data_IF_148901180795
#
_entry.id   IF_148901180795
#
_cell.length_a   1.000
_cell.length_b   1.000
_cell.length_c   1.000
_cell.angle_alpha   90.00
_cell.angle_beta   90.00
_cell.angle_gamma   90.00
#
_symmetry.space_group_name_H-M   'P 1'
#
loop_
_entity.id
_entity.type
_entity.pdbx_description
1 polymer ?
#
# COMPACT_ATOMS: atom_id res chain seq x y z
N UNK A 1 -1.97 -37.61 21.97
CA UNK A 1 -0.96 -38.88 21.96
C UNK A 1 0.20 -38.35 21.20
N UNK A 2 1.40 -38.68 21.28
CA UNK A 2 2.17 -38.94 22.81
C UNK A 2 3.36 -38.32 22.60
N UNK A 3 3.34 -38.00 24.06
CA UNK A 3 4.45 -37.77 24.71
C UNK A 3 5.98 -38.54 24.31
N UNK A 4 6.74 -37.93 24.80
CA UNK A 4 8.59 -39.06 24.62
C UNK A 4 9.55 -37.72 25.33
N UNK A 5 9.44 -37.59 27.00
CA UNK A 5 10.66 -37.14 27.37
C UNK A 5 11.82 -37.97 26.95
N UNK A 6 12.77 -37.51 26.78
CA UNK A 6 14.47 -38.42 27.59
C UNK A 6 14.92 -37.18 28.22
N UNK A 7 15.53 -37.17 29.09
CA UNK A 7 16.16 -36.76 30.67
C UNK A 7 17.83 -37.37 30.70
N UNK A 8 18.52 -36.72 31.51
CA UNK A 8 19.83 -37.24 31.52
C UNK A 8 20.98 -37.52 31.18
N UNK A 9 22.24 -37.38 31.21
CA UNK A 9 22.76 -37.39 32.50
C UNK A 9 24.65 -36.61 32.39
N UNK A 10 25.05 -35.94 33.53
CA UNK A 10 26.17 -36.09 34.47
C UNK A 10 27.30 -36.35 33.95
N UNK A 11 28.02 -35.53 34.60
CA UNK A 11 29.33 -36.16 35.29
C UNK A 11 30.85 -35.04 35.01
N UNK A 12 30.98 -33.89 35.65
CA UNK A 12 31.33 -33.98 37.07
C UNK A 12 33.34 -34.46 37.36
N UNK A 13 34.25 -33.38 37.66
CA UNK A 13 35.07 -33.61 38.05
C UNK A 13 36.23 -32.61 37.62
N UNK A 14 37.45 -31.82 38.18
CA UNK A 14 37.78 -31.32 39.41
C UNK A 14 38.27 -30.11 39.20
N UNK A 15 38.37 -28.94 40.23
CA UNK A 15 38.97 -28.36 40.16
C UNK A 15 40.34 -28.31 40.22
N UNK A 16 41.36 -27.76 39.96
CA UNK A 16 42.56 -27.41 40.13
C UNK A 16 42.84 -25.17 40.13
N UNK A 17 42.60 -24.77 41.77
CA UNK A 17 43.72 -23.87 41.93
C UNK A 17 44.70 -23.66 41.54
N UNK A 18 45.01 -22.78 40.80
CA UNK A 18 46.62 -21.81 40.72
C UNK A 18 46.35 -20.44 41.00
N UNK A 19 46.63 -20.09 42.19
CA UNK A 19 47.39 -18.86 42.57
C UNK A 19 48.09 -17.93 41.63
N UNK A 20 48.09 -16.86 41.26
CA UNK A 20 49.26 -15.70 41.51
C UNK A 20 49.31 -14.98 40.07
N UNK A 21 49.11 -13.32 40.80
CA UNK A 21 49.28 -12.45 39.62
C UNK A 21 48.62 -11.31 39.61
N UNK A 22 48.53 -10.29 40.21
CA UNK A 22 48.08 -8.75 40.25
C UNK A 22 48.86 -8.16 39.29
N UNK A 23 48.30 -8.23 38.05
CA UNK A 23 47.85 -6.06 37.85
C UNK A 23 46.95 -5.59 37.23
N UNK A 24 46.69 -4.66 38.57
CA UNK A 24 45.52 -3.55 38.07
C UNK A 24 45.92 -2.71 36.98
N UNK A 25 45.49 -2.92 36.15
CA UNK A 25 45.67 -2.04 34.72
C UNK A 25 44.49 -1.26 34.75
N UNK A 26 43.79 -0.16 35.41
CA UNK A 26 42.74 0.31 35.30
C UNK A 26 42.45 1.11 34.18
N UNK A 27 42.59 0.71 32.96
CA UNK A 27 41.91 1.47 31.30
C UNK A 27 40.40 2.14 31.21
N UNK A 28 40.28 3.61 31.52
CA UNK A 28 39.50 3.73 31.64
C UNK A 28 38.75 4.26 30.81
N UNK A 29 38.08 3.63 29.61
CA UNK A 29 37.48 3.85 28.25
C UNK A 29 36.28 4.76 28.46
N UNK A 30 36.75 5.91 28.24
CA UNK A 30 35.64 6.86 27.93
C UNK A 30 35.25 6.47 27.12
N UNK A 31 33.83 5.62 26.79
CA UNK A 31 32.84 5.15 25.48
C UNK A 31 32.05 6.30 25.30
N UNK A 32 32.49 7.33 24.87
CA UNK A 32 31.76 8.33 24.68
C UNK A 32 30.44 7.81 23.76
N UNK A 33 29.20 7.91 24.15
CA UNK A 33 28.50 7.13 23.74
C UNK A 33 27.57 8.23 22.85
N UNK A 34 28.34 8.88 21.66
CA UNK A 34 27.70 9.69 20.75
C UNK A 34 25.92 9.28 20.35
N UNK A 35 25.34 9.98 21.09
CA UNK A 35 23.68 9.59 21.00
C UNK A 35 23.29 10.58 19.31
N UNK A 36 23.48 9.60 18.87
CA UNK A 36 23.06 9.97 16.93
C UNK A 36 21.62 10.00 17.61
N UNK A 37 21.12 11.15 17.73
CA UNK A 37 19.98 11.71 17.47
C UNK A 37 19.90 11.57 15.64
N UNK A 38 18.78 10.69 15.60
CA UNK A 38 18.42 10.37 14.01
C UNK A 38 16.69 11.33 13.93
N UNK A 39 17.23 12.74 13.89
CA UNK A 39 16.03 13.71 13.69
C UNK A 39 15.50 13.21 12.85
N UNK A 40 14.42 12.36 12.64
CA UNK A 40 13.64 11.79 11.93
C UNK A 40 12.89 13.68 11.30
N UNK A 41 13.30 13.92 10.30
CA UNK A 41 13.29 15.36 10.01
C UNK A 41 11.64 15.66 9.73
N UNK A 42 10.77 16.21 10.98
CA UNK A 42 8.87 16.25 10.27
C UNK A 42 9.11 17.20 8.99
N UNK A 43 9.10 16.39 7.90
CA UNK A 43 8.51 17.03 6.92
C UNK A 43 7.70 18.46 6.91
N UNK A 44 7.82 19.74 6.17
CA UNK A 44 7.27 20.55 6.69
C UNK A 44 5.48 20.71 6.18
N UNK A 45 4.42 20.41 6.65
CA UNK A 45 3.45 20.34 6.00
C UNK A 45 3.46 20.72 4.84
N UNK A 46 2.71 20.28 3.54
CA UNK A 46 2.78 20.42 2.06
C UNK A 46 1.46 21.03 2.54
N UNK A 47 1.63 22.61 1.44
CA UNK A 47 0.36 23.37 1.35
C UNK A 47 -0.55 22.62 0.82
N UNK A 48 -1.89 23.02 1.32
CA UNK A 48 -2.96 21.61 1.59
C UNK A 48 -3.39 21.86 -0.42
N UNK A 49 -3.41 22.80 -0.67
CA UNK A 49 -3.87 23.76 -2.44
C UNK A 49 -2.97 22.82 -2.97
N UNK A 50 -1.54 22.76 -2.98
CA UNK A 50 -0.44 22.16 -4.10
C UNK A 50 -0.67 20.63 -3.82
N UNK A 51 -1.22 20.31 -2.95
CA UNK A 51 -0.93 18.69 -2.61
C UNK A 51 -2.26 18.11 -3.02
N UNK A 52 -3.46 18.66 -3.27
CA UNK A 52 -5.13 18.38 -3.78
C UNK A 52 -4.26 18.29 -5.31
N UNK A 53 -4.21 19.71 -6.03
CA UNK A 53 -3.70 19.14 -7.12
C UNK A 53 -2.70 18.32 -7.93
N UNK A 54 -1.85 18.46 -7.16
CA UNK A 54 -0.51 16.97 -7.50
C UNK A 54 -1.66 15.48 -7.13
N UNK A 55 -2.09 15.67 -6.17
CA UNK A 55 -2.93 14.10 -6.52
C UNK A 55 -3.70 13.54 -7.32
N UNK A 56 -4.69 14.83 -7.84
CA UNK A 56 -5.49 14.68 -8.59
C UNK A 56 -4.94 14.63 -10.58
N UNK A 57 -3.30 15.43 -10.68
CA UNK A 57 -3.11 15.33 -11.51
C UNK A 57 -2.19 13.68 -11.27
N UNK A 58 -1.75 12.95 -10.59
CA UNK A 58 -1.54 11.84 -10.29
C UNK A 58 -2.62 10.61 -10.68
N UNK A 59 -3.57 10.85 -10.16
CA UNK A 59 -4.86 10.20 -10.43
C UNK A 59 -5.30 10.22 -12.22
N UNK A 60 -5.14 11.29 -12.69
CA UNK A 60 -5.01 11.29 -14.07
C UNK A 60 -4.07 10.34 -14.61
N UNK A 61 -3.16 10.17 -14.03
CA UNK A 61 -1.94 9.18 -14.50
C UNK A 61 -2.19 8.06 -14.77
N UNK A 62 -2.86 7.72 -13.32
CA UNK A 62 -3.86 6.24 -13.07
C UNK A 62 -4.78 5.85 -14.24
N UNK A 63 -5.41 6.57 -14.05
CA UNK A 63 -6.43 6.80 -15.13
C UNK A 63 -5.83 5.77 -16.60
N UNK A 64 -5.17 6.86 -17.05
CA UNK A 64 -4.42 6.97 -18.28
C UNK A 64 -3.50 5.60 -18.13
N UNK A 65 -3.27 4.74 -17.33
CA UNK A 65 -2.37 3.70 -17.58
C UNK A 65 -3.18 2.26 -17.12
N UNK A 66 -4.57 3.00 -16.73
CA UNK A 66 -5.04 1.73 -16.30
C UNK A 66 -5.81 1.19 -18.10
N UNK A 67 -6.07 2.35 -18.34
CA UNK A 67 -6.91 2.46 -19.68
C UNK A 67 -6.11 1.74 -20.75
N UNK A 68 -4.69 2.29 -20.59
CA UNK A 68 -3.66 1.74 -21.71
C UNK A 68 -2.70 0.04 -21.19
N UNK A 69 -3.68 0.15 -19.93
CA UNK A 69 -2.88 -1.49 -19.15
C UNK A 69 -1.48 -1.27 -19.16
N UNK A 70 -0.95 -0.26 -18.95
CA UNK A 70 0.35 0.64 -18.32
C UNK A 70 0.85 -0.16 -16.99
N UNK A 71 0.35 -1.63 -16.86
CA UNK A 71 1.43 -2.22 -15.57
C UNK A 71 2.56 -1.85 -15.28
N UNK A 72 3.53 -1.60 -15.55
CA UNK A 72 5.07 -1.26 -15.28
C UNK A 72 4.76 0.01 -14.42
N UNK A 73 4.16 1.37 -15.18
CA UNK A 73 3.46 2.78 -14.70
C UNK A 73 2.60 2.24 -13.14
N UNK A 74 2.01 1.21 -13.37
CA UNK A 74 0.79 1.00 -12.14
C UNK A 74 1.72 0.34 -11.14
N UNK A 75 2.57 -0.79 -11.49
CA UNK A 75 3.48 -1.25 -10.19
C UNK A 75 4.16 -0.36 -9.51
N UNK A 76 4.66 0.93 -10.27
CA UNK A 76 5.75 1.58 -9.38
C UNK A 76 4.53 2.74 -8.85
N UNK A 77 3.50 3.35 -8.96
CA UNK A 77 2.30 4.01 -8.48
C UNK A 77 1.76 3.53 -7.38
N UNK A 78 1.79 2.04 -7.18
CA UNK A 78 0.99 1.61 -6.27
C UNK A 78 1.60 1.59 -4.84
N UNK A 79 1.55 1.71 -4.05
CA UNK A 79 2.47 1.52 -2.42
C UNK A 79 1.93 -0.30 -2.50
N UNK A 80 3.61 -0.77 -1.53
CA UNK A 80 3.17 -2.59 -1.47
C UNK A 80 2.07 -2.87 -0.94
N UNK A 81 1.61 -2.08 -0.15
CA UNK A 81 0.52 -2.43 1.05
C UNK A 81 -1.06 -2.30 0.03
N UNK A 82 -1.23 -2.03 -1.15
CA UNK A 82 -2.12 -1.69 -2.55
C UNK A 82 -3.13 -2.46 -1.91
N UNK A 83 -4.23 -2.40 -1.90
CA UNK A 83 -5.27 -3.25 -2.09
C UNK A 83 -6.97 -2.35 -3.09
N UNK A 84 -7.56 -3.45 -3.88
CA UNK A 84 -8.37 -3.10 -4.84
C UNK A 84 -9.91 -3.76 -4.31
N UNK A 85 -10.56 -2.82 -3.71
CA UNK A 85 -11.97 -3.81 -3.56
C UNK A 85 -13.13 -3.21 -4.52
N UNK A 86 -13.22 -4.51 -4.83
CA UNK A 86 -14.63 -4.18 -6.22
C UNK A 86 -15.58 -4.50 -5.73
N UNK A 87 -16.76 -3.26 -5.89
CA UNK A 87 -17.86 -2.75 -5.75
C UNK A 87 -18.46 -3.75 -4.06
N UNK A 88 -19.06 -2.98 -3.48
CA UNK A 88 -19.93 -3.27 -2.68
C UNK A 88 -21.19 -4.26 -2.57
N UNK A 89 -21.84 -5.40 -2.35
CA UNK A 89 -22.59 -6.07 -2.73
C UNK A 89 -23.81 -5.43 -1.60
N UNK A 90 -23.93 -4.42 -0.87
CA UNK A 90 -24.41 -3.66 -0.22
C UNK A 90 -25.33 -2.76 -0.87
N UNK A 91 -25.13 -1.79 -2.12
CA UNK A 91 -25.27 -0.72 -2.48
C UNK A 91 -26.49 -1.57 -3.66
N UNK A 92 -25.81 -2.82 -3.81
CA UNK A 92 -26.32 -3.50 -5.24
C UNK A 92 -27.57 -4.75 -4.92
N UNK A 93 -27.66 -5.27 -3.57
CA UNK A 93 -27.81 -5.99 -2.86
C UNK A 93 -27.48 -7.39 -3.16
N UNK A 94 -26.12 -7.45 -3.97
CA UNK A 94 -25.55 -8.83 -3.83
C UNK A 94 -24.44 -9.18 -2.83
N UNK A 95 -23.77 -9.94 -3.00
CA UNK A 95 -22.49 -10.74 -2.46
C UNK A 95 -21.39 -9.39 -2.31
N UNK A 96 -20.83 -9.71 -0.92
CA UNK A 96 -19.37 -8.67 -1.13
C UNK A 96 -18.52 -9.00 -1.99
N UNK A 97 -17.89 -8.52 -3.16
CA UNK A 97 -17.10 -8.41 -4.11
C UNK A 97 -15.78 -8.43 -3.30
N UNK A 98 -14.89 -9.27 -3.44
CA UNK A 98 -13.68 -9.67 -3.32
C UNK A 98 -12.76 -8.39 -3.39
N UNK A 99 -11.52 -8.46 -2.49
CA UNK A 99 -10.43 -7.15 -2.54
C UNK A 99 -8.89 -8.14 -2.64
N UNK A 100 -8.87 -7.73 -4.25
CA UNK A 100 -7.50 -8.11 -4.56
C UNK A 100 -6.48 -7.41 -4.13
N UNK A 101 -5.54 -8.10 -3.80
CA UNK A 101 -3.86 -7.43 -3.81
C UNK A 101 -3.45 -6.85 -5.00
N UNK A 102 -2.20 -6.07 -4.32
CA UNK A 102 -1.95 -4.82 -5.73
C UNK A 102 -1.24 -6.12 -7.10
N UNK A 103 -1.01 -7.37 -7.10
CA UNK A 103 -0.64 -8.59 -7.81
C UNK A 103 -1.51 -8.84 -8.59
N UNK A 104 -2.94 -9.46 -8.21
CA UNK A 104 -4.18 -9.65 -8.46
C UNK A 104 -4.87 -8.72 -9.48
N UNK A 105 -4.64 -7.73 -8.66
CA UNK A 105 -5.37 -5.88 -9.69
C UNK A 105 -4.47 -5.55 -10.81
N UNK A 106 -3.05 -5.57 -10.72
CA UNK A 106 -2.64 -5.79 -11.89
C UNK A 106 -2.31 -6.47 -13.20
N UNK A 107 -2.47 -8.26 -12.22
CA UNK A 107 -2.78 -8.86 -13.47
C UNK A 107 -4.16 -8.74 -14.28
N UNK A 108 -5.10 -8.14 -13.68
CA UNK A 108 -6.38 -8.38 -14.39
C UNK A 108 -6.64 -6.94 -15.43
N UNK A 109 -5.88 -6.49 -15.59
CA UNK A 109 -5.76 -5.02 -16.34
C UNK A 109 -5.55 -5.12 -17.78
N UNK A 110 -5.41 -5.97 -18.25
CA UNK A 110 -4.88 -6.31 -19.79
C UNK A 110 -6.15 -6.41 -20.39
N UNK A 111 -6.42 -5.45 -21.27
CA UNK A 111 -7.34 -5.58 -22.24
C UNK A 111 -8.51 -5.07 -21.74
N UNK A 112 -8.80 -4.83 -20.47
CA UNK A 112 -10.23 -4.55 -19.64
C UNK A 112 -11.07 -3.67 -19.97
N UNK A 113 -10.28 -2.81 -20.85
CA UNK A 113 -11.40 -0.97 -20.97
C UNK A 113 -11.00 -0.54 -22.30
N UNK A 114 -12.04 -0.47 -23.59
CA UNK A 114 -12.10 0.53 -24.40
C UNK A 114 -11.95 1.94 -24.12
N UNK A 115 -12.56 2.38 -23.29
CA UNK A 115 -12.79 3.64 -22.51
C UNK A 115 -12.97 4.07 -21.23
N UNK A 116 -12.59 4.81 -20.75
CA UNK A 116 -12.65 5.33 -19.14
C UNK A 116 -11.77 6.62 -18.95
N UNK A 117 -12.83 7.03 -17.87
CA UNK A 117 -12.89 8.42 -17.85
C UNK A 117 -13.71 8.72 -16.26
N UNK A 118 -13.24 9.64 -15.47
CA UNK A 118 -13.55 10.24 -14.40
C UNK A 118 -13.61 11.67 -14.07
N UNK A 119 -15.47 11.95 -13.82
CA UNK A 119 -15.86 12.81 -13.60
C UNK A 119 -16.25 12.70 -12.20
N UNK A 120 -17.19 14.06 -11.46
CA UNK A 120 -17.31 14.47 -10.12
C UNK A 120 -16.29 13.69 -9.06
N UNK A 121 -15.04 14.96 -9.37
CA UNK A 121 -13.78 14.40 -8.70
C UNK A 121 -14.10 15.46 -6.98
N UNK A 122 -13.81 15.13 -6.38
CA UNK A 122 -13.45 15.92 -5.04
C UNK A 122 -12.23 15.07 -4.63
N UNK A 123 -11.62 15.87 -3.78
CA UNK A 123 -10.23 15.60 -2.97
C UNK A 123 -9.97 16.31 -2.05
N UNK A 124 -9.78 15.42 -0.33
CA UNK A 124 -9.36 15.93 0.61
C UNK A 124 -8.11 15.74 1.20
N UNK A 125 -7.11 16.37 1.93
CA UNK A 125 -5.68 16.59 2.56
C UNK A 125 -5.99 16.58 3.35
N UNK A 126 -5.08 15.55 4.47
CA UNK A 126 -5.23 15.13 5.52
C UNK A 126 -3.57 14.40 5.86
N UNK A 127 -2.86 16.00 5.89
CA UNK A 127 -1.65 15.60 6.25
C UNK A 127 -0.85 14.80 4.80
N UNK A 128 -0.26 13.75 5.67
CA UNK A 128 0.41 12.92 4.77
C UNK A 128 -0.81 11.61 3.90
N UNK A 129 -2.14 11.74 4.03
CA UNK A 129 -2.99 10.89 3.32
C UNK A 129 -4.09 11.88 2.36
N UNK A 130 -4.35 11.90 1.25
CA UNK A 130 -5.38 12.33 0.67
C UNK A 130 -6.58 11.32 0.58
N UNK A 131 -7.49 11.77 0.20
CA UNK A 131 -8.96 10.25 -0.03
C UNK A 131 -9.25 11.49 -1.38
N UNK A 132 -9.48 10.64 -1.94
CA UNK A 132 -10.16 11.22 -3.50
C UNK A 132 -11.59 10.45 -3.73
N UNK A 133 -13.04 10.92 -3.83
CA UNK A 133 -13.49 10.71 -4.21
C UNK A 133 -14.49 10.92 -5.71
N UNK A 134 -15.13 10.16 -6.73
CA UNK A 134 -15.48 10.50 -7.98
C UNK A 134 -16.13 9.73 -8.73
N UNK A 135 -16.58 9.25 -9.85
CA UNK A 135 -17.31 8.45 -10.62
C UNK A 135 -16.67 7.76 -11.45
N UNK A 136 -16.21 6.57 -11.85
CA UNK A 136 -15.57 5.89 -13.07
C UNK A 136 -16.61 5.83 -13.89
N UNK A 137 -16.84 6.68 -15.47
CA UNK A 137 -17.68 5.94 -16.39
C UNK A 137 -16.59 5.19 -17.15
N UNK A 138 -16.84 3.86 -17.80
CA UNK A 138 -16.02 3.25 -18.83
C UNK A 138 -17.10 1.96 -19.29
N UNK A 139 -16.10 1.70 -20.65
CA UNK A 139 -17.20 0.67 -21.77
C UNK A 139 -15.56 -0.72 -21.27
N UNK A 140 -16.36 -1.41 -21.54
CA UNK A 140 -15.12 -2.77 -21.30
C UNK A 140 -14.22 -3.11 -22.64
N UNK A 141 -13.28 -3.38 -22.57
CA UNK A 141 -12.82 -3.91 -23.78
C UNK A 141 -13.08 -5.59 -24.42
N UNK A 142 -12.49 -5.62 -25.72
CA UNK A 142 -12.87 -6.76 -26.05
C UNK A 142 -13.46 -6.54 -27.86
N UNK A 143 -14.26 -7.60 -28.51
CA UNK A 143 -15.08 -7.00 -29.78
C UNK A 143 -16.33 -6.05 -29.27
N UNK A 144 -16.75 -5.24 -30.48
CA UNK A 144 -17.22 -3.92 -30.08
C UNK A 144 -18.65 -4.58 -30.10
N UNK A 145 -19.34 -5.85 -30.55
CA UNK A 145 -20.45 -6.11 -30.39
C UNK A 145 -20.61 -6.84 -28.59
N UNK A 146 -19.54 -6.94 -28.31
CA UNK A 146 -19.62 -7.39 -26.62
C UNK A 146 -19.68 -6.58 -25.38
N UNK A 147 -18.85 -5.03 -26.28
CA UNK A 147 -18.52 -4.46 -25.23
C UNK A 147 -19.85 -3.48 -23.96
N UNK A 148 -19.90 -3.48 -23.14
CA UNK A 148 -20.89 -3.03 -22.27
C UNK A 148 -20.21 -1.28 -21.62
N UNK A 149 -20.91 -0.44 -21.90
CA UNK A 149 -21.13 0.87 -21.01
C UNK A 149 -21.15 0.71 -19.32
N UNK A 150 -20.73 1.28 -18.68
CA UNK A 150 -20.92 0.75 -17.01
C UNK A 150 -20.47 2.13 -16.19
N UNK A 151 -20.84 2.64 -15.33
CA UNK A 151 -20.14 3.97 -14.23
C UNK A 151 -20.52 2.91 -13.17
N UNK A 152 -19.35 3.57 -11.96
CA UNK A 152 -19.39 3.57 -10.38
C UNK A 152 -18.73 4.49 -10.12
N UNK A 153 -19.06 4.39 -8.64
CA UNK A 153 -18.34 5.62 -7.74
C UNK A 153 -17.54 4.85 -7.26
N UNK A 154 -16.46 5.96 -6.46
CA UNK A 154 -15.16 5.30 -5.70
C UNK A 154 -14.93 6.48 -4.86
N UNK A 155 -14.21 5.53 -3.78
CA UNK A 155 -13.51 6.18 -2.42
C UNK A 155 -11.95 5.60 -2.84
N UNK A 156 -10.81 6.73 -3.03
CA UNK A 156 -9.43 6.24 -3.12
C UNK A 156 -8.50 6.76 -2.01
N UNK A 157 -7.50 6.56 -1.13
CA UNK A 157 -6.89 6.77 -0.63
C UNK A 157 -5.28 6.68 -1.71
N UNK A 158 -4.63 7.95 -0.66
CA UNK A 158 -3.68 8.01 -1.41
C UNK A 158 -2.55 8.70 -0.31
N UNK A 159 -1.31 7.90 -0.01
CA UNK A 159 -0.32 8.28 1.13
C UNK A 159 0.60 8.78 0.52
N UNK A 160 1.43 9.80 0.94
CA UNK A 160 2.65 10.82 0.54
C UNK A 160 3.85 9.77 1.72
N UNK A 161 4.67 8.89 0.76
CA UNK A 161 5.43 8.10 1.35
C UNK A 161 7.03 7.93 0.29
N UNK A 162 7.84 8.05 0.66
CA UNK A 162 9.30 8.34 -0.05
C UNK A 162 9.34 9.37 -0.99
N UNK A 163 8.79 10.75 -0.59
CA UNK A 163 9.21 11.75 -0.90
C UNK A 163 7.58 12.19 -2.41
N UNK A 164 6.65 10.63 -1.99
CA UNK A 164 5.65 11.19 -3.88
C UNK A 164 4.52 10.66 -3.29
N UNK A 165 3.44 10.69 -3.49
CA UNK A 165 2.16 10.29 -3.85
C UNK A 165 2.00 8.60 -4.18
N UNK A 166 1.99 8.02 -3.38
CA UNK A 166 1.78 6.40 -3.68
C UNK A 166 -0.38 5.94 -3.48
N UNK A 167 -0.63 5.22 -4.48
CA UNK A 167 -1.87 4.60 -4.60
C UNK A 167 -1.92 3.81 -3.53
N UNK A 168 -2.87 3.94 -2.56
CA UNK A 168 -3.39 3.04 -1.35
C UNK A 168 -3.74 2.12 -1.24
N UNK A 169 -5.08 2.73 -1.34
CA UNK A 169 -6.44 2.37 -1.48
C UNK A 169 -7.24 2.51 -2.49
N UNK A 170 -8.27 1.29 -3.24
CA UNK A 170 -9.56 1.48 -4.03
C UNK A 170 -10.45 1.04 -3.60
N UNK A 171 -11.76 1.99 -2.96
CA UNK A 171 -13.26 1.02 -2.81
C UNK A 171 -14.28 1.23 -3.87
N UNK A 172 -14.50 0.27 -4.29
CA UNK A 172 -16.05 0.62 -5.46
C UNK A 172 -17.07 0.53 -3.96
N UNK A 173 -17.69 2.15 -4.13
CA UNK A 173 -19.16 2.21 -3.10
C UNK A 173 -20.34 2.22 -3.88
N UNK A 174 -20.25 2.27 -4.62
CA UNK A 174 -21.87 2.06 -5.55
C UNK A 174 -21.32 1.59 -7.00
N UNK A 175 -22.01 0.51 -7.56
CA UNK A 175 -21.91 -0.08 -8.91
C UNK A 175 -21.11 -1.53 -9.11
N UNK A 176 -20.87 -1.94 -10.41
CA UNK A 176 -20.97 -1.34 -11.19
C UNK A 176 -22.50 -1.21 -11.85
N UNK A 177 -22.79 0.01 -12.15
CA UNK A 177 -24.34 0.34 -12.85
C UNK A 177 -24.17 0.09 -14.47
N UNK A 178 -24.46 -1.20 -15.20
CA UNK A 178 -24.55 -0.99 -16.73
C UNK A 178 -25.37 -0.21 -16.98
N UNK A 179 -25.26 0.04 -18.49
CA UNK A 179 -26.16 1.04 -19.13
C UNK A 179 -26.87 0.22 -20.09
N UNK A 180 -28.03 0.12 -20.65
CA UNK A 180 -28.88 -0.85 -21.23
C UNK A 180 -29.05 0.02 -22.51
#
# INVERSE_FOLDING_TARGET
WIYGDVINCFLGGPMTRSTAGWVLVITVFLASLGLLTSSAGAQAPRASTDAASDVLAFERQIEAAVLQSDVVFLDGACASDFTYTHGDGWTTGGPILGTDTKSEWLASLSGRYSSRQVDSQQVEIHGDIAITMGRVQARTGGPESTQRSFSFWYVRVYAWRDNRWQYLSHRTVHGPVYEE
#
